data_IF_758258157522
#
_entry.id   IF_758258157522
#
_cell.length_a   1.000
_cell.length_b   1.000
_cell.length_c   1.000
_cell.angle_alpha   90.00
_cell.angle_beta   90.00
_cell.angle_gamma   90.00
#
_symmetry.space_group_name_H-M   'P 1'
#
loop_
_entity.id
_entity.type
_entity.pdbx_description
1 polymer ?
#
# COMPACT_ATOMS: atom_id res chain seq x y z
N UNK A 1 -8.90 -2.58 0.02
CA UNK A 1 -8.62 -2.12 1.55
C UNK A 1 -9.27 -2.51 2.95
N UNK A 2 -9.77 -3.12 2.38
CA UNK A 2 -10.63 -4.36 3.52
C UNK A 2 -9.63 -5.17 4.72
N UNK A 3 -8.86 -5.85 3.77
CA UNK A 3 -7.80 -6.24 4.66
C UNK A 3 -6.95 -5.61 5.96
N UNK A 4 -6.59 -4.40 5.36
CA UNK A 4 -5.78 -3.67 6.53
C UNK A 4 -6.89 -3.11 7.22
N UNK A 5 -8.09 -3.22 7.45
CA UNK A 5 -9.02 -2.35 8.16
C UNK A 5 -9.14 -2.69 9.86
N UNK A 6 -8.71 -4.20 9.94
CA UNK A 6 -8.51 -5.00 10.94
C UNK A 6 -7.09 -4.45 11.67
N UNK A 7 -6.35 -3.49 11.95
CA UNK A 7 -5.15 -3.36 12.51
C UNK A 7 -5.11 -2.56 13.42
N UNK A 8 -4.23 -2.69 14.31
CA UNK A 8 -4.75 -2.28 15.95
C UNK A 8 -4.82 -1.06 15.49
N UNK A 9 -3.87 -0.33 15.19
CA UNK A 9 -3.24 1.32 15.71
C UNK A 9 -3.67 1.42 14.20
N UNK A 10 -3.22 1.56 13.02
CA UNK A 10 -3.21 1.56 11.83
C UNK A 10 -4.59 1.78 10.79
N UNK A 11 -5.41 0.77 10.72
CA UNK A 11 -6.57 0.31 10.50
C UNK A 11 -7.40 1.35 10.68
N UNK A 12 -8.00 2.39 11.89
CA UNK A 12 -8.84 3.55 11.93
C UNK A 12 -8.26 4.66 11.18
N UNK A 13 -6.94 4.90 11.38
CA UNK A 13 -6.20 5.89 10.31
C UNK A 13 -6.30 5.58 8.74
N UNK A 14 -6.33 4.42 8.45
CA UNK A 14 -6.05 4.45 6.82
C UNK A 14 -7.98 4.37 6.57
N UNK A 15 -8.89 3.97 7.27
CA UNK A 15 -10.33 4.16 7.12
C UNK A 15 -10.49 5.72 6.94
N UNK A 16 -10.27 6.54 8.11
CA UNK A 16 -10.35 7.99 8.19
C UNK A 16 -10.19 8.79 7.32
N UNK A 17 -8.62 8.46 6.72
CA UNK A 17 -8.09 9.19 5.72
C UNK A 17 -8.85 8.79 4.18
N UNK A 18 -8.87 7.72 4.29
CA UNK A 18 -10.14 7.46 2.87
C UNK A 18 -11.04 7.74 2.72
N UNK A 19 -12.07 8.09 3.71
CA UNK A 19 -13.22 8.59 3.89
C UNK A 19 -13.17 10.11 3.76
N UNK A 20 -11.69 11.15 4.33
CA UNK A 20 -11.43 12.44 4.01
C UNK A 20 -11.59 12.62 3.07
N UNK A 21 -10.56 11.76 2.20
CA UNK A 21 -10.08 12.11 0.44
C UNK A 21 -11.55 11.59 -0.20
N UNK A 22 -12.73 11.12 -0.15
CA UNK A 22 -13.60 10.63 -0.89
C UNK A 22 -15.34 12.02 -0.18
N UNK A 23 -14.57 12.74 0.77
CA UNK A 23 -15.84 13.92 1.11
C UNK A 23 -14.57 14.94 0.32
N UNK A 24 -14.11 15.56 0.51
CA UNK A 24 -12.63 16.43 -0.16
C UNK A 24 -11.76 16.19 -0.88
N UNK A 25 -12.13 16.03 -2.37
CA UNK A 25 -11.52 15.46 -3.65
C UNK A 25 -10.58 17.04 -4.15
N UNK A 26 -10.25 17.76 -3.25
CA UNK A 26 -9.34 18.89 -3.52
C UNK A 26 -7.74 18.14 -3.05
N UNK A 27 -7.93 17.92 -1.99
CA UNK A 27 -6.53 17.55 -1.48
C UNK A 27 -6.61 15.94 -1.25
N UNK A 28 -5.98 15.34 -2.30
CA UNK A 28 -6.17 13.96 -2.56
C UNK A 28 -4.82 13.02 -2.23
N UNK A 29 -4.19 13.95 -2.27
CA UNK A 29 -2.58 13.62 -1.98
C UNK A 29 -2.47 12.72 -0.72
N UNK A 30 -1.19 11.52 -0.28
CA UNK A 30 -1.27 10.69 0.99
C UNK A 30 0.05 10.74 0.95
N UNK A 31 0.62 10.48 2.30
CA UNK A 31 1.97 10.47 2.39
C UNK A 31 1.60 8.91 3.39
N UNK A 32 2.17 7.90 2.66
CA UNK A 32 2.91 6.85 4.13
C UNK A 32 3.64 6.86 4.72
N UNK A 33 3.57 6.89 5.81
CA UNK A 33 4.99 5.99 6.41
C UNK A 33 4.90 5.26 7.66
N UNK A 34 6.11 4.41 7.69
CA UNK A 34 5.94 3.11 8.51
C UNK A 34 7.59 3.49 8.61
N UNK A 35 8.12 1.92 10.04
CA UNK A 35 9.08 1.02 9.60
C UNK A 35 10.16 0.78 7.98
N UNK A 36 10.97 0.68 8.19
CA UNK A 36 11.77 0.27 6.48
C UNK A 36 11.16 -1.23 6.67
N UNK A 37 10.76 -1.60 4.99
CA UNK A 37 10.68 -3.04 4.49
C UNK A 37 9.36 -3.36 4.68
N UNK A 38 8.51 -2.86 5.66
CA UNK A 38 6.84 -3.12 5.98
C UNK A 38 6.39 -3.81 4.44
N UNK A 39 6.73 -2.56 3.52
CA UNK A 39 5.90 -2.78 2.14
C UNK A 39 4.89 -2.11 2.20
N UNK A 40 5.42 -0.62 2.82
CA UNK A 40 4.10 0.21 2.50
C UNK A 40 3.82 0.85 0.95
N UNK A 41 4.61 0.51 0.38
CA UNK A 41 4.45 0.62 -1.36
C UNK A 41 3.21 -0.31 -1.92
N UNK A 42 3.08 -1.57 -1.34
CA UNK A 42 1.76 -2.33 -1.81
C UNK A 42 0.37 -1.96 -1.24
N UNK A 43 1.03 -1.05 0.06
CA UNK A 43 -0.73 -0.26 0.34
C UNK A 43 -0.83 0.53 -0.74
N UNK A 44 0.00 1.37 -1.26
CA UNK A 44 -0.14 2.57 -1.61
C UNK A 44 -0.49 2.09 -2.87
N UNK A 45 -0.16 1.12 -3.71
CA UNK A 45 -0.52 0.37 -4.78
C UNK A 45 -2.18 0.41 -4.43
N UNK A 46 -2.29 -0.51 -3.38
CA UNK A 46 -4.16 -0.84 -3.06
C UNK A 46 -4.94 0.40 -2.77
N UNK A 47 -4.31 0.98 -2.46
CA UNK A 47 -4.65 2.85 -1.81
C UNK A 47 -5.07 3.29 -3.24
N UNK A 48 -4.22 3.23 -3.92
CA UNK A 48 -4.84 4.10 -5.70
C UNK A 48 -5.22 3.11 -6.50
N UNK A 49 -5.63 1.48 -6.69
CA UNK A 49 -6.65 1.18 -7.01
C UNK A 49 -7.81 1.26 -6.47
N UNK A 50 -8.55 1.56 -5.11
CA UNK A 50 -9.08 1.97 -4.32
C UNK A 50 -9.88 3.05 -4.75
N UNK A 51 -8.80 4.08 -5.06
CA UNK A 51 -9.30 5.73 -5.16
C UNK A 51 -9.99 5.58 -6.86
N UNK A 52 -9.21 4.45 -7.57
CA UNK A 52 -10.14 4.32 -8.96
C UNK A 52 -11.54 4.20 -9.34
N UNK A 53 -11.56 2.53 -7.57
CA UNK A 53 -12.78 2.28 -7.90
C UNK A 53 -14.15 2.94 -7.03
N UNK A 54 -13.55 3.93 -6.65
CA UNK A 54 -14.29 5.22 -5.66
C UNK A 54 -14.86 6.41 -6.66
N UNK A 55 -13.89 6.54 -7.83
CA UNK A 55 -14.24 7.55 -8.81
C UNK A 55 -13.02 8.47 -8.33
N UNK A 56 -12.49 8.61 -7.50
CA UNK A 56 -11.64 9.57 -6.89
C UNK A 56 -10.13 9.79 -8.34
N UNK A 57 -9.83 8.40 -8.50
CA UNK A 57 -8.73 8.73 -10.20
C UNK A 57 -9.70 8.34 -11.39
N UNK A 58 -9.76 9.15 -12.00
CA UNK A 58 -10.67 8.60 -13.45
C UNK A 58 -10.09 7.81 -14.24
N UNK A 59 -8.32 7.51 -14.03
CA UNK A 59 -8.08 6.30 -15.27
C UNK A 59 -7.23 5.51 -13.82
N UNK A 60 -7.41 4.32 -14.80
CA UNK A 60 -6.95 2.99 -14.14
C UNK A 60 -5.27 2.62 -13.93
N UNK A 61 -4.83 3.52 -14.44
CA UNK A 61 -3.20 3.75 -14.88
C UNK A 61 -2.75 4.10 -13.15
N UNK A 62 -2.09 3.12 -12.84
CA UNK A 62 -0.94 3.70 -11.49
C UNK A 62 0.49 3.16 -12.20
N UNK A 63 1.46 4.17 -11.56
CA UNK A 63 2.47 4.07 -11.99
C UNK A 63 3.21 3.86 -10.58
N UNK A 64 4.13 3.27 -10.60
CA UNK A 64 5.08 2.54 -9.35
C UNK A 64 6.67 3.11 -9.67
N UNK A 65 6.89 4.35 -8.68
CA UNK A 65 8.51 4.70 -9.03
C UNK A 65 9.07 4.67 -8.18
N UNK A 66 10.40 4.46 -7.51
CA UNK A 66 11.32 4.76 -6.63
C UNK A 66 11.48 5.85 -6.79
N UNK A 67 12.12 6.68 -5.32
CA UNK A 67 12.47 8.22 -5.63
C UNK A 67 13.39 8.36 -6.33
N UNK A 68 14.91 7.60 -6.71
CA UNK A 68 16.26 7.65 -7.41
C UNK A 68 15.65 7.65 -8.29
N UNK A 69 15.20 6.81 -9.03
CA UNK A 69 14.54 7.21 -10.31
C UNK A 69 13.43 8.36 -11.19
N UNK A 70 12.69 8.81 -9.67
CA UNK A 70 12.20 10.39 -9.98
C UNK A 70 12.97 11.49 -10.31
N UNK A 71 14.09 11.14 -9.55
CA UNK A 71 14.87 12.47 -9.48
C UNK A 71 15.49 12.80 -10.90
N UNK A 72 15.52 11.79 -11.87
CA UNK A 72 16.23 11.61 -12.89
C UNK A 72 15.37 11.96 -14.21
N UNK A 73 13.67 11.43 -13.91
CA UNK A 73 12.61 12.08 -14.78
C UNK A 73 12.79 13.17 -14.93
N UNK A 74 11.90 13.48 -16.61
CA UNK A 74 10.76 14.62 -16.54
C UNK A 74 9.66 14.58 -16.30
N UNK A 75 9.45 15.11 -15.02
CA UNK A 75 8.06 15.11 -13.98
C UNK A 75 6.97 15.39 -14.83
N UNK A 76 6.94 16.29 -15.66
CA UNK A 76 5.98 16.78 -16.36
C UNK A 76 5.33 16.00 -17.63
N UNK A 77 6.40 15.31 -18.03
CA UNK A 77 6.40 14.21 -19.14
C UNK A 77 5.55 13.21 -18.56
N UNK A 78 6.18 12.72 -17.08
CA UNK A 78 5.69 11.84 -16.08
C UNK A 78 4.35 11.63 -15.94
N UNK A 79 3.47 12.84 -15.48
CA UNK A 79 2.44 12.69 -15.01
C UNK A 79 1.38 13.24 -16.02
N UNK A 80 2.00 13.76 -17.02
CA UNK A 80 0.84 14.14 -18.44
C UNK A 80 0.80 12.34 -18.80
N UNK A 81 1.67 11.49 -19.13
CA UNK A 81 1.25 9.91 -19.37
C UNK A 81 -0.11 9.42 -18.36
N UNK A 82 -0.01 10.15 -17.21
CA UNK A 82 -0.37 9.20 -15.85
C UNK A 82 -1.61 10.08 -15.78
N UNK A 83 -2.30 11.07 -16.74
CA UNK A 83 -3.77 12.11 -16.50
C UNK A 83 -4.81 11.36 -15.87
N UNK A 84 -5.28 12.02 -14.48
CA UNK A 84 -6.59 11.07 -13.87
C UNK A 84 -6.35 10.10 -13.46
N UNK A 85 -4.63 9.14 -13.28
CA UNK A 85 -4.62 8.35 -12.54
C UNK A 85 -3.97 8.39 -11.11
N UNK A 86 -2.79 7.14 -10.87
CA UNK A 86 -2.39 7.89 -9.64
C UNK A 86 -0.82 7.16 -9.99
N UNK A 87 -0.06 8.06 -8.56
CA UNK A 87 1.63 7.86 -8.67
C UNK A 87 2.41 7.10 -7.79
N UNK A 88 2.54 6.14 -7.65
CA UNK A 88 3.21 5.55 -6.02
C UNK A 88 4.41 5.67 -6.44
N UNK A 89 4.99 6.62 -4.96
CA UNK A 89 6.65 7.12 -5.22
C UNK A 89 7.00 6.14 -4.06
N UNK A 90 7.89 4.93 -4.39
CA UNK A 90 8.43 4.01 -3.24
C UNK A 90 9.84 5.02 -2.30
N UNK A 91 10.22 5.14 -1.01
CA UNK A 91 11.35 5.48 -0.30
C UNK A 91 11.24 7.19 -0.78
N UNK A 92 10.17 7.62 -0.49
CA UNK A 92 10.07 9.05 -0.90
C UNK A 92 10.59 10.29 -0.11
N UNK A 93 11.26 9.79 0.90
CA UNK A 93 12.35 10.16 1.72
C UNK A 93 13.77 10.45 0.57
N UNK A 94 14.12 9.89 -0.35
CA UNK A 94 14.68 10.09 -1.19
C UNK A 94 14.64 11.02 -2.35
N UNK A 95 13.91 11.48 -2.84
CA UNK A 95 13.58 12.17 -3.62
C UNK A 95 13.95 14.12 -2.93
N UNK A 96 14.52 14.31 -4.14
CA UNK A 96 15.90 15.49 -4.07
C UNK A 96 14.41 16.97 -4.07
N UNK A 97 15.30 17.91 -3.08
CA UNK A 97 14.12 18.88 -2.29
C UNK A 97 13.61 20.22 -3.89
N UNK A 98 14.30 20.37 -4.36
CA UNK A 98 14.06 20.74 -5.54
C UNK A 98 12.64 20.00 -6.47
N UNK A 99 13.32 18.98 -6.66
CA UNK A 99 12.37 17.51 -7.43
C UNK A 99 10.75 17.41 -6.81
N UNK A 100 10.76 17.50 -5.69
CA UNK A 100 9.96 17.62 -4.58
C UNK A 100 9.11 18.72 -4.97
N UNK A 101 9.81 19.84 -4.97
CA UNK A 101 8.95 21.30 -5.09
C UNK A 101 8.23 21.58 -6.67
N UNK A 102 8.94 20.49 -7.83
CA UNK A 102 8.70 20.26 -8.89
C UNK A 102 7.28 19.33 -9.36
N UNK A 103 7.49 18.52 -8.12
CA UNK A 103 6.24 17.53 -8.15
C UNK A 103 5.08 18.25 -7.87
N UNK A 104 5.10 19.06 -6.30
CA UNK A 104 3.75 19.88 -5.58
C UNK A 104 3.41 20.61 -6.91
N UNK A 105 4.04 21.45 -7.43
CA UNK A 105 3.67 22.33 -8.30
C UNK A 105 2.72 21.10 -9.71
N UNK A 106 3.16 20.31 -9.96
CA UNK A 106 2.66 19.35 -11.06
C UNK A 106 1.32 18.45 -10.78
N UNK A 107 1.09 18.45 -8.87
CA UNK A 107 -0.27 17.59 -8.78
C UNK A 107 -1.24 18.52 -8.58
N UNK A 108 -1.32 19.88 -8.75
CA UNK A 108 -2.63 20.71 -9.00
C UNK A 108 -3.37 20.26 -9.86
N UNK A 109 -4.98 19.96 -8.91
CA UNK A 109 -6.21 18.79 -10.16
C UNK A 109 -6.20 19.80 -11.29
N UNK A 110 -5.84 20.70 -11.42
CA UNK A 110 -6.30 21.63 -12.88
C UNK A 110 -5.37 21.25 -13.98
N UNK A 111 -3.74 20.61 -13.61
CA UNK A 111 -2.75 20.56 -14.81
C UNK A 111 -2.94 19.12 -15.61
N UNK A 112 -3.05 17.69 -14.50
CA UNK A 112 -2.83 16.35 -15.09
C UNK A 112 -4.12 15.63 -14.15
N UNK A 113 -4.56 16.61 -13.20
CA UNK A 113 -5.47 15.32 -12.32
C UNK A 113 -4.93 14.59 -11.75
N UNK A 114 -3.52 14.51 -11.44
CA UNK A 114 -3.20 12.78 -10.79
C UNK A 114 -2.62 12.99 -9.36
N UNK A 115 -3.39 11.75 -8.58
CA UNK A 115 -3.12 11.62 -7.27
C UNK A 115 -1.23 11.11 -7.19
N UNK A 116 -1.08 11.05 -6.05
CA UNK A 116 0.56 10.97 -5.76
C UNK A 116 0.65 10.55 -4.15
N UNK A 117 0.46 9.12 -4.18
CA UNK A 117 1.13 8.41 -3.06
C UNK A 117 2.31 8.43 -2.69
N UNK A 118 3.08 9.22 -1.65
CA UNK A 118 4.45 8.95 -0.86
C UNK A 118 4.92 8.00 -0.21
N UNK A 119 5.08 6.81 0.01
CA UNK A 119 5.93 5.90 0.82
C UNK A 119 7.20 5.72 1.38
N UNK A 120 7.57 5.88 2.69
CA UNK A 120 8.62 5.76 2.99
C UNK A 120 8.85 5.74 4.27
N UNK A 121 10.20 5.28 4.83
CA UNK A 121 10.71 5.37 6.44
C UNK A 121 10.43 6.90 7.52
N UNK A 122 9.66 7.20 8.03
CA UNK A 122 9.30 8.02 8.86
C UNK A 122 10.00 9.32 9.36
N UNK A 123 11.32 8.91 9.57
CA UNK A 123 12.24 9.45 9.39
C UNK A 123 12.69 10.24 8.15
N UNK A 124 12.67 9.79 7.23
CA UNK A 124 13.38 10.19 6.39
C UNK A 124 12.34 11.08 5.13
N UNK A 125 11.00 11.11 5.21
CA UNK A 125 9.84 12.07 4.92
C UNK A 125 10.18 13.02 5.88
N UNK A 126 9.69 12.80 6.69
CA UNK A 126 10.28 14.00 7.75
C UNK A 126 11.37 15.03 7.53
N UNK A 127 12.50 14.66 7.29
CA UNK A 127 13.53 15.43 7.18
C UNK A 127 13.27 15.88 5.37
N UNK A 128 12.54 15.34 4.46
CA UNK A 128 12.23 15.56 2.89
C UNK A 128 11.24 17.06 3.53
N UNK A 129 10.32 16.65 4.32
CA UNK A 129 9.01 17.95 4.25
C UNK A 129 9.93 19.13 4.77
N UNK A 130 10.99 18.56 6.13
CA UNK A 130 11.43 19.72 6.39
C UNK A 130 12.43 20.88 5.81
N UNK A 131 13.12 19.95 4.93
CA UNK A 131 13.58 20.81 3.85
C UNK A 131 13.05 21.28 2.34
N UNK A 132 11.59 21.22 2.01
CA UNK A 132 10.89 21.58 1.19
C UNK A 132 10.02 22.52 1.53
N UNK A 133 9.77 23.50 2.55
CA UNK A 133 8.43 23.84 3.22
C UNK A 133 6.84 23.31 3.16
N UNK A 134 6.48 24.03 1.94
CA UNK A 134 5.06 23.78 1.77
C UNK A 134 4.77 22.44 1.27
N UNK A 135 5.45 21.05 1.58
CA UNK A 135 5.25 19.97 1.27
C UNK A 135 4.26 18.97 2.19
N UNK A 136 4.43 19.47 3.12
CA UNK A 136 3.47 19.38 4.59
C UNK A 136 1.59 19.67 4.39
N UNK A 137 1.68 20.71 3.77
CA UNK A 137 0.45 21.57 3.48
C UNK A 137 -0.42 20.92 2.03
N UNK A 138 0.54 20.24 1.21
CA UNK A 138 -0.01 19.41 0.18
C UNK A 138 0.08 17.94 0.06
N UNK A 139 0.50 17.21 1.33
CA UNK A 139 0.18 16.33 1.75
C UNK A 139 -0.44 15.98 3.16
N UNK A 140 -1.23 16.85 3.32
CA UNK A 140 -1.86 16.84 4.38
C UNK A 140 -2.61 15.15 5.17
N UNK A 141 -2.73 14.15 4.04
CA UNK A 141 -3.66 13.15 4.41
C UNK A 141 -2.26 12.38 5.04
N UNK A 142 -1.60 12.00 6.30
CA UNK A 142 -0.61 11.24 6.55
C UNK A 142 -0.81 9.80 7.45
N UNK A 143 -1.03 8.59 7.11
CA UNK A 143 -1.02 7.77 7.63
C UNK A 143 0.39 7.31 8.10
N UNK A 144 0.60 6.91 9.52
CA UNK A 144 1.40 6.18 10.10
C UNK A 144 1.15 5.18 10.46
N UNK A 145 2.29 4.07 9.49
CA UNK A 145 1.95 2.26 9.59
C UNK A 145 2.97 2.10 10.33
N UNK A 146 3.80 2.74 11.76
CA UNK A 146 4.56 2.20 12.50
C UNK A 146 4.28 1.27 13.74
N UNK A 147 5.10 0.11 14.48
CA UNK A 147 4.79 -0.90 15.05
C UNK A 147 3.85 -1.74 14.87
N UNK A 148 3.70 -1.87 13.12
CA UNK A 148 2.74 -3.32 13.29
C UNK A 148 3.27 -4.73 13.22
N UNK A 149 1.86 -4.95 14.71
CA UNK A 149 2.48 -5.87 15.44
C UNK A 149 2.14 -7.38 14.72
N UNK A 150 2.64 -8.61 15.18
CA UNK A 150 2.18 -10.04 14.10
C UNK A 150 0.33 -10.13 14.56
N UNK A 151 0.01 -9.48 15.23
CA UNK A 151 -1.57 -9.91 15.18
C UNK A 151 -2.21 -9.05 14.27
N UNK A 152 -1.66 -7.73 13.92
CA UNK A 152 -2.35 -7.04 12.48
C UNK A 152 -1.55 -7.47 11.32
N UNK A 153 -0.22 -8.60 11.19
CA UNK A 153 -0.14 -8.96 9.84
C UNK A 153 -1.34 -10.22 10.14
N UNK A 154 -1.63 -10.98 10.57
CA UNK A 154 -2.58 -11.96 10.73
C UNK A 154 -3.68 -11.47 10.09
N UNK A 155 -4.07 -10.59 11.04
CA UNK A 155 -5.73 -9.42 10.29
C UNK A 155 -5.48 -9.43 8.91
N UNK A 156 -3.89 -8.84 8.34
CA UNK A 156 -4.31 -8.51 7.17
C UNK A 156 -4.26 -10.14 6.15
N UNK A 157 -3.17 -10.97 6.38
CA UNK A 157 -3.41 -12.50 6.14
C UNK A 157 -4.97 -12.85 5.92
N UNK A 158 -5.57 -12.90 7.48
CA UNK A 158 -6.96 -13.84 7.14
C UNK A 158 -8.08 -12.55 6.00
N UNK A 159 -7.85 -11.55 6.13
CA UNK A 159 -8.55 -10.41 5.50
C UNK A 159 -8.38 -10.62 4.00
N UNK A 160 -6.93 -10.73 3.66
CA UNK A 160 -6.46 -11.16 2.36
C UNK A 160 -7.09 -12.77 1.66
N UNK A 161 -6.63 -13.60 2.41
CA UNK A 161 -7.26 -15.08 1.93
C UNK A 161 -9.12 -14.53 1.74
N UNK A 162 -9.74 -14.30 2.68
CA UNK A 162 -11.12 -13.79 2.18
C UNK A 162 -11.46 -13.12 1.55
N UNK A 163 -10.93 -12.10 0.74
CA UNK A 163 -10.78 -10.87 -0.66
C UNK A 163 -10.76 -12.23 -1.82
N UNK A 164 -9.93 -13.20 -1.52
CA UNK A 164 -9.41 -14.39 -2.91
C UNK A 164 -10.54 -15.31 -2.56
N UNK A 165 -11.49 -15.00 -1.39
CA UNK A 165 -12.74 -16.22 -1.18
C UNK A 165 -12.07 -17.63 -0.62
N UNK A 166 -10.90 -17.87 -0.12
CA UNK A 166 -10.52 -18.79 0.85
C UNK A 166 -10.92 -18.99 2.11
N UNK A 167 -11.31 -20.09 2.78
CA UNK A 167 -11.98 -20.25 4.07
C UNK A 167 -10.45 -20.68 4.30
N UNK A 168 -10.22 -20.44 5.74
CA UNK A 168 -9.28 -21.18 6.95
C UNK A 168 -9.65 -21.50 8.34
N UNK A 169 -9.10 -22.02 8.73
CA UNK A 169 -9.50 -23.23 10.81
C UNK A 169 -8.30 -22.13 11.15
N UNK A 170 -9.00 -22.51 12.38
CA UNK A 170 -7.91 -22.22 13.50
C UNK A 170 -6.35 -22.75 13.41
N UNK A 171 -5.92 -24.06 12.81
CA UNK A 171 -5.12 -24.27 12.99
C UNK A 171 -4.12 -23.78 11.33
N UNK A 172 -4.82 -23.52 10.55
CA UNK A 172 -4.06 -22.36 9.75
C UNK A 172 -3.53 -20.71 10.44
N UNK A 173 -4.70 -20.42 11.33
CA UNK A 173 -3.72 -19.33 12.17
C UNK A 173 -2.26 -19.77 12.39
N UNK A 174 -2.48 -20.82 13.64
CA UNK A 174 -1.63 -20.80 14.08
C UNK A 174 -0.06 -20.91 13.05
N UNK A 175 -0.46 -21.70 11.92
CA UNK A 175 0.67 -21.46 11.09
C UNK A 175 0.81 -20.82 10.47
N UNK A 176 0.24 -19.00 10.05
CA UNK A 176 0.16 -18.17 9.35
C UNK A 176 1.21 -17.80 10.94
N UNK A 177 0.61 -17.34 12.11
CA UNK A 177 1.09 -17.00 13.24
C UNK A 177 2.92 -17.28 13.69
N UNK A 178 3.43 -18.76 13.38
CA UNK A 178 4.51 -18.95 13.27
C UNK A 178 5.16 -18.57 12.41
N UNK A 179 4.76 -18.75 11.16
CA UNK A 179 5.39 -17.89 9.63
C UNK A 179 5.87 -16.79 10.34
N UNK A 180 5.11 -15.50 10.52
CA UNK A 180 4.99 -14.32 10.61
C UNK A 180 6.69 -14.10 12.05
N UNK A 181 6.19 -15.08 13.23
CA UNK A 181 7.02 -15.20 13.73
C UNK A 181 8.32 -15.11 13.64
N UNK A 182 8.55 -16.33 12.44
CA UNK A 182 10.26 -16.58 11.77
C UNK A 182 10.50 -15.80 10.61
N UNK A 183 9.16 -14.30 10.38
CA UNK A 183 9.68 -13.80 9.42
C UNK A 183 10.53 -12.44 10.41
N UNK A 184 12.05 -12.26 10.24
CA UNK A 184 12.48 -11.15 10.33
C UNK A 184 11.74 -9.44 10.26
N UNK A 185 11.34 -8.70 11.14
CA UNK A 185 10.88 -7.61 10.55
C UNK A 185 9.09 -7.64 9.60
N UNK A 186 8.48 -7.33 10.02
CA UNK A 186 6.59 -8.08 9.46
C UNK A 186 6.91 -6.89 8.19
N UNK A 187 7.37 -7.63 7.32
CA UNK A 187 6.96 -7.38 5.51
C UNK A 187 5.81 -7.81 5.33
N UNK A 188 5.00 -6.82 4.80
CA UNK A 188 3.69 -7.19 3.89
C UNK A 188 4.21 -7.98 2.64
N UNK A 189 4.76 -7.10 1.77
CA UNK A 189 5.18 -8.20 0.50
C UNK A 189 5.00 -9.58 0.68
N UNK A 190 6.09 -9.79 1.84
CA UNK A 190 6.55 -10.93 2.00
C UNK A 190 5.96 -12.28 2.26
N UNK A 191 4.81 -11.65 3.48
CA UNK A 191 3.89 -12.40 4.03
C UNK A 191 2.69 -12.68 2.67
N UNK A 192 2.46 -11.45 1.81
CA UNK A 192 1.06 -11.69 0.87
C UNK A 192 1.76 -12.91 0.18
N UNK A 193 2.85 -12.81 -0.63
CA UNK A 193 3.61 -13.69 -1.42
C UNK A 193 3.58 -15.31 -0.63
N UNK A 194 4.16 -15.17 0.78
CA UNK A 194 3.68 -16.62 1.14
C UNK A 194 2.53 -16.94 1.49
N UNK A 195 1.05 -16.27 0.98
CA UNK A 195 0.06 -16.61 1.14
C UNK A 195 -0.51 -16.94 -0.39
N UNK A 196 0.05 -15.89 -1.47
CA UNK A 196 -0.37 -16.27 -2.35
C UNK A 196 0.36 -17.78 -2.93
N UNK A 197 1.44 -18.25 -2.61
CA UNK A 197 2.16 -19.81 -2.71
C UNK A 197 1.72 -20.49 -1.91
N UNK A 198 1.10 -20.72 -0.55
CA UNK A 198 -0.41 -21.19 0.41
C UNK A 198 -1.74 -21.38 -0.53
N UNK A 199 -2.02 -20.33 -1.40
CA UNK A 199 -3.40 -20.12 -2.21
C UNK A 199 -3.37 -21.48 -3.41
N UNK A 200 -2.05 -21.34 -4.00
CA UNK A 200 -1.70 -22.07 -5.28
C UNK A 200 -1.39 -23.24 -5.34
N UNK A 201 -1.07 -23.90 -3.99
CA UNK A 201 -0.62 -25.30 -3.03
C UNK A 201 -1.94 -25.98 -2.75
N UNK A 202 -3.13 -25.23 -2.34
CA UNK A 202 -4.30 -25.07 -2.17
C UNK A 202 -5.08 -25.55 -2.93
N UNK A 203 -5.04 -24.89 -4.39
CA UNK A 203 -5.54 -25.16 -5.59
C UNK A 203 -5.03 -26.18 -6.54
N UNK A 204 -4.12 -26.36 -6.06
CA UNK A 204 -3.32 -27.80 -6.78
C UNK A 204 -3.71 -29.16 -5.89
N UNK A 205 -3.58 -29.03 -4.66
CA UNK A 205 -4.05 -30.15 -3.98
C UNK A 205 -5.78 -30.30 -4.04
N UNK A 206 -6.28 -29.53 -4.37
CA UNK A 206 -8.05 -29.61 -4.73
C UNK A 206 -8.25 -29.91 -6.08
N UNK A 207 -7.27 -29.83 -7.00
CA UNK A 207 -7.92 -30.25 -8.08
C UNK A 207 -6.98 -31.59 -8.30
N UNK A 208 -5.83 -32.25 -7.83
CA UNK A 208 -6.00 -33.40 -7.65
C UNK A 208 -6.89 -34.37 -7.24
N UNK A 209 -7.88 -33.79 -6.28
CA UNK A 209 -8.74 -34.84 -5.81
C UNK A 209 -10.05 -34.88 -6.66
N UNK A 210 -9.89 -33.64 -7.67
CA UNK A 210 -11.62 -33.10 -8.09
C UNK A 210 -12.29 -32.29 -7.93
N UNK A 211 -11.42 -31.70 -6.86
CA UNK A 211 -12.34 -30.69 -6.12
C UNK A 211 -11.89 -29.22 -6.58
N UNK A 212 -13.07 -28.11 -6.23
CA UNK A 212 -12.69 -26.95 -6.45
C UNK A 212 -12.52 -26.16 -5.32
N UNK A 213 -12.60 -26.71 -4.30
CA UNK A 213 -13.24 -25.71 -2.54
C UNK A 213 -11.67 -25.47 -2.43
N UNK A 214 -11.40 -23.87 -1.74
CA UNK A 214 -10.96 -22.80 -1.55
C UNK A 214 -10.74 -22.78 -0.06
N UNK A 215 -10.06 -24.13 0.33
CA UNK A 215 -10.09 -24.10 2.15
C UNK A 215 -8.65 -24.44 2.08
N UNK A 216 -7.81 -23.84 2.82
CA UNK A 216 -6.32 -23.68 2.81
C UNK A 216 -6.58 -24.49 4.54
N UNK A 217 -5.19 -25.25 4.36
CA UNK A 217 -4.62 -26.31 5.43
C UNK A 217 -3.48 -25.72 5.92
N UNK A 218 -2.77 -26.39 6.98
CA UNK A 218 -1.81 -25.53 7.51
C UNK A 218 -0.51 -26.70 6.83
N UNK A 219 -0.85 -27.46 5.87
CA UNK A 219 0.41 -28.08 4.52
C UNK A 219 0.21 -27.48 3.51
N UNK A 220 -0.45 -26.54 3.43
CA UNK A 220 0.11 -25.72 2.16
C UNK A 220 0.35 -24.76 2.10
N UNK A 221 1.19 -24.00 3.50
CA UNK A 221 2.06 -23.22 3.74
C UNK A 221 3.57 -23.92 4.24
N UNK A 222 3.80 -25.01 3.63
CA UNK A 222 5.02 -25.93 3.78
C UNK A 222 5.28 -25.97 2.72
#
# INVERSE_FOLDING_TARGET
>A
LEKYTKMEKSGKSLVDTFNAITVDQENRNVCMMGDHGFGLTSVGEDFARSFYDMGICKAKTIAKIKAQALNKVKLADAMSKLAGGCMVVENAGLIAPDKMTELMKLTAKDVNDVVVILTGATETINRLFGATGDAKDKFTHQINMEGISTQDMLAIAKGYFKQQGFKTDDSVEGTVKNLLMAMESGNIDRMLKACDEAMLKCDDREKAKGSSRKYLLSEDFK
#
